data_IF_727268950343
#
_entry.id   IF_727268950343
#
_cell.length_a   1.000
_cell.length_b   1.000
_cell.length_c   1.000
_cell.angle_alpha   90.00
_cell.angle_beta   90.00
_cell.angle_gamma   90.00
#
_symmetry.space_group_name_H-M   'P 1'
#
loop_
_entity.id
_entity.type
_entity.pdbx_description
1 polymer ?
#
# COMPACT_ATOMS: atom_id res chain seq x y z
N UNK A 1 10.93 9.33 -12.76
CA UNK A 1 9.43 9.19 -12.66
C UNK A 1 8.60 10.25 -13.88
N UNK A 2 7.60 9.59 -15.12
CA UNK A 2 7.08 10.13 -15.67
C UNK A 2 5.48 10.48 -15.55
N UNK A 3 5.65 11.31 -15.67
CA UNK A 3 3.99 12.61 -15.21
C UNK A 3 3.05 11.56 -15.77
N UNK A 4 2.99 10.46 -16.42
CA UNK A 4 2.45 9.34 -17.55
C UNK A 4 1.99 7.99 -16.54
N UNK A 5 2.35 8.38 -15.35
CA UNK A 5 2.14 7.33 -14.41
C UNK A 5 0.76 7.55 -13.50
N UNK A 6 0.44 8.92 -12.96
CA UNK A 6 -0.68 9.42 -12.48
C UNK A 6 -1.61 9.90 -13.55
N UNK A 7 -1.40 10.33 -14.68
CA UNK A 7 -2.31 10.86 -15.60
C UNK A 7 -3.99 10.69 -16.02
N UNK A 8 -4.31 10.22 -14.76
CA UNK A 8 -5.82 9.69 -14.73
C UNK A 8 -6.40 9.70 -13.28
N UNK A 9 -7.40 10.27 -13.43
CA UNK A 9 -8.39 9.70 -11.70
C UNK A 9 -8.65 8.75 -12.21
N UNK A 10 -7.89 7.27 -11.56
CA UNK A 10 -8.52 6.32 -11.96
C UNK A 10 -10.03 5.62 -10.92
N UNK A 11 -10.68 4.37 -11.67
CA UNK A 11 -11.29 4.07 -10.65
C UNK A 11 -10.83 3.12 -9.59
N UNK A 12 -12.19 3.61 -8.50
CA UNK A 12 -12.05 2.84 -7.07
C UNK A 12 -11.62 1.08 -7.61
N UNK A 13 -10.94 0.37 -7.13
CA UNK A 13 -11.18 -1.21 -7.18
C UNK A 13 -12.43 -1.76 -6.22
N UNK A 14 -12.67 -0.89 -5.45
CA UNK A 14 -13.46 -1.63 -4.59
C UNK A 14 -15.61 -0.91 -4.52
N UNK A 15 -15.33 0.23 -5.50
CA UNK A 15 -16.63 0.37 -5.67
C UNK A 15 -16.70 1.30 -7.24
N UNK A 16 -15.66 1.17 -8.00
CA UNK A 16 -15.74 1.97 -9.37
C UNK A 16 -15.90 3.73 -9.25
N UNK A 17 -15.71 3.86 -7.85
CA UNK A 17 -15.68 5.61 -7.94
C UNK A 17 -15.08 5.96 -8.52
N UNK A 18 -14.90 7.43 -8.62
CA UNK A 18 -13.22 8.12 -8.61
C UNK A 18 -12.24 8.05 -7.50
N UNK A 19 -10.70 7.70 -7.98
CA UNK A 19 -9.56 7.64 -7.27
C UNK A 19 -9.43 9.51 -7.16
N UNK A 20 -9.02 10.42 -6.13
CA UNK A 20 -8.84 11.54 -6.57
C UNK A 20 -7.46 12.07 -5.48
N UNK A 21 -6.42 12.47 -6.20
CA UNK A 21 -4.92 13.14 -5.44
C UNK A 21 -5.55 13.78 -4.93
N UNK A 22 -4.62 13.56 -3.48
CA UNK A 22 -4.66 14.41 -1.98
C UNK A 22 -2.66 14.34 -1.53
N UNK A 23 -2.73 15.70 -1.61
CA UNK A 23 -2.09 16.07 -1.04
C UNK A 23 -2.11 16.12 0.59
N UNK A 24 -1.48 15.08 1.88
CA UNK A 24 -1.82 14.95 2.49
C UNK A 24 -0.44 14.72 3.50
N UNK A 25 0.07 15.85 4.93
CA UNK A 25 1.38 15.34 5.52
C UNK A 25 2.45 15.33 4.54
N UNK A 26 2.45 16.06 3.36
CA UNK A 26 3.68 16.08 2.63
C UNK A 26 3.88 14.53 1.70
N UNK A 27 2.81 13.70 2.07
CA UNK A 27 2.66 12.61 0.80
C UNK A 27 1.47 12.70 -0.31
N UNK A 28 1.37 11.88 -1.39
CA UNK A 28 0.79 12.30 -2.16
C UNK A 28 -0.39 10.85 -2.52
N UNK A 29 -1.45 10.90 -2.28
CA UNK A 29 -1.76 9.80 -2.06
C UNK A 29 -3.40 9.65 -3.08
N UNK A 30 -4.09 8.60 -3.54
CA UNK A 30 -5.40 8.63 -4.17
C UNK A 30 -6.28 8.10 -2.94
N UNK A 31 -7.29 9.17 -2.72
CA UNK A 31 -8.66 8.79 -2.38
C UNK A 31 -9.75 8.96 -2.51
N UNK A 32 -10.76 7.90 -2.70
CA UNK A 32 -12.00 7.57 -3.09
C UNK A 32 -12.87 9.18 -2.90
N UNK A 33 -13.28 9.42 -3.47
CA UNK A 33 -14.58 10.37 -3.56
C UNK A 33 -15.95 9.77 -2.82
N UNK A 34 -15.96 8.77 -3.24
CA UNK A 34 -17.15 7.63 -2.96
C UNK A 34 -17.12 7.05 -1.60
N UNK A 35 -16.41 5.99 -1.65
CA UNK A 35 -16.23 4.71 -0.82
C UNK A 35 -15.24 5.47 0.38
N UNK A 36 -14.10 6.40 0.12
CA UNK A 36 -13.38 6.86 0.88
C UNK A 36 -11.81 5.87 1.24
N UNK A 37 -12.01 4.91 0.09
CA UNK A 37 -10.77 3.85 0.09
C UNK A 37 -9.50 4.47 -0.49
N UNK A 38 -8.89 4.56 0.00
CA UNK A 38 -7.20 4.88 0.08
C UNK A 38 -6.51 4.07 -0.49
N UNK A 39 -5.84 4.50 -1.95
CA UNK A 39 -4.90 3.73 -2.85
C UNK A 39 -3.65 4.69 -2.79
N UNK A 40 -2.71 3.72 -2.05
CA UNK A 40 -0.85 4.21 -1.66
C UNK A 40 -0.04 3.28 -2.96
N UNK A 41 1.15 4.20 -3.50
CA UNK A 41 1.49 3.18 -4.52
C UNK A 41 3.05 2.77 -3.73
N UNK A 42 3.55 1.71 -4.67
CA UNK A 42 3.89 1.25 -4.06
C UNK A 42 5.60 1.91 -3.78
N UNK A 43 5.77 3.10 -3.80
CA UNK A 43 6.95 4.07 -3.70
C UNK A 43 6.74 5.18 -3.02
N UNK A 44 5.50 5.17 -2.70
CA UNK A 44 4.92 6.59 -1.50
C UNK A 44 5.56 5.95 0.13
N UNK A 45 5.79 4.85 0.16
CA UNK A 45 6.42 4.53 1.67
C UNK A 45 5.84 3.34 2.60
N UNK A 46 6.29 3.02 3.51
CA UNK A 46 5.51 2.07 4.52
C UNK A 46 4.07 2.47 4.75
N UNK A 47 2.88 1.42 4.15
CA UNK A 47 1.66 1.69 3.91
C UNK A 47 0.80 2.20 5.38
N UNK A 48 0.68 1.75 6.45
CA UNK A 48 1.06 2.44 7.52
C UNK A 48 1.06 3.73 8.00
N UNK A 49 2.46 3.86 7.80
CA UNK A 49 3.05 5.29 8.02
C UNK A 49 2.62 6.34 7.11
N UNK A 50 2.33 5.96 5.87
CA UNK A 50 1.56 6.75 4.68
C UNK A 50 0.14 7.24 5.06
N UNK A 51 -1.10 6.02 5.53
CA UNK A 51 -1.90 5.76 5.47
C UNK A 51 -2.48 7.03 7.07
N UNK A 52 -1.54 7.03 7.95
CA UNK A 52 -1.23 8.10 9.18
C UNK A 52 -1.53 9.30 8.42
N UNK A 53 -1.07 9.70 7.76
CA UNK A 53 -0.90 10.87 7.29
C UNK A 53 -2.55 11.30 6.47
N UNK A 54 -3.98 10.41 5.97
CA UNK A 54 -4.72 10.58 6.00
C UNK A 54 -5.75 10.82 6.85
N UNK A 55 -6.97 11.75 6.44
CA UNK A 55 -7.78 11.89 7.70
C UNK A 55 -8.72 10.25 7.64
N UNK A 56 -9.16 9.87 8.88
CA UNK A 56 -9.69 9.18 8.59
C UNK A 56 -11.60 9.28 8.76
N UNK A 57 -12.38 8.58 7.60
CA UNK A 57 -13.62 9.35 7.52
C UNK A 57 -14.84 7.65 7.75
N UNK A 58 -15.78 7.80 8.37
CA UNK A 58 -16.51 7.30 8.94
C UNK A 58 -16.79 5.93 7.24
N UNK A 59 -16.82 4.82 7.94
CA UNK A 59 -16.47 3.90 6.60
C UNK A 59 -17.97 4.32 5.73
N UNK A 60 -18.24 3.78 4.88
CA UNK A 60 -18.64 3.59 3.64
C UNK A 60 -18.93 2.20 3.27
N UNK A 61 -20.26 1.80 3.92
CA UNK A 61 -20.67 0.10 3.10
C UNK A 61 -21.05 0.20 1.53
N UNK A 62 -19.75 -0.84 0.86
CA UNK A 62 -19.79 -0.70 -0.53
C UNK A 62 -21.14 -1.70 -0.91
N UNK A 63 -22.33 -1.16 -1.60
CA UNK A 63 -23.61 -1.99 -2.21
C UNK A 63 -23.17 -3.32 -2.81
N UNK A 64 -22.41 -3.25 -3.34
CA UNK A 64 -21.42 -3.86 -4.27
C UNK A 64 -19.57 -3.86 -4.64
N UNK A 65 -19.34 -5.38 -4.91
CA UNK A 65 -17.57 -5.12 -4.86
C UNK A 65 -17.50 -4.50 -6.30
N UNK A 66 -16.42 -3.53 -5.65
CA UNK A 66 -15.96 -3.17 -7.14
C UNK A 66 -15.16 -4.25 -8.12
N UNK A 67 -14.49 -4.05 -9.03
CA UNK A 67 -14.14 -4.82 -10.11
C UNK A 67 -12.53 -5.45 -9.84
N UNK A 68 -12.12 -5.06 -8.33
CA UNK A 68 -10.53 -5.36 -8.04
C UNK A 68 -9.34 -5.20 -8.91
N UNK A 69 -9.62 -4.11 -10.07
CA UNK A 69 -8.90 -3.87 -10.99
C UNK A 69 -7.77 -2.78 -10.19
N UNK A 70 -6.44 -2.98 -10.63
CA UNK A 70 -5.57 -2.06 -10.36
C UNK A 70 -5.74 -1.18 -11.10
N UNK A 71 -5.39 0.32 -10.14
CA UNK A 71 -5.95 1.48 -11.44
C UNK A 71 -4.89 2.02 -12.04
N UNK A 72 -3.36 1.26 -11.79
CA UNK A 72 -1.84 1.68 -12.46
C UNK A 72 -1.72 0.94 -13.38
N UNK A 73 -1.62 -0.79 -13.32
CA UNK A 73 -1.39 -1.62 -14.12
C UNK A 73 -2.32 -2.69 -14.87
N UNK A 74 -3.30 -2.40 -14.21
CA UNK A 74 -4.55 -3.39 -14.46
C UNK A 74 -4.79 -4.81 -14.52
N UNK A 75 -3.78 -5.09 -13.40
CA UNK A 75 -3.80 -6.23 -13.10
C UNK A 75 -4.84 -6.44 -11.97
N UNK A 76 -5.49 -7.84 -11.68
CA UNK A 76 -6.22 -8.46 -10.42
C UNK A 76 -5.76 -7.69 -9.24
N UNK A 77 -6.41 -7.30 -8.15
CA UNK A 77 -5.96 -7.16 -6.94
C UNK A 77 -5.88 -8.25 -5.70
N UNK A 78 -4.74 -9.00 -4.99
CA UNK A 78 -5.19 -10.00 -3.97
C UNK A 78 -5.27 -9.59 -2.86
N UNK A 79 -6.08 -10.44 -2.14
CA UNK A 79 -6.55 -9.73 -0.90
C UNK A 79 -5.60 -10.32 0.26
N UNK A 80 -4.55 -9.39 0.61
CA UNK A 80 -3.54 -10.16 1.76
C UNK A 80 -4.46 -9.67 3.49
N UNK A 81 -3.07 -10.34 4.26
CA UNK A 81 -3.24 -9.20 5.79
C UNK A 81 -1.68 -8.16 5.95
N UNK A 82 -2.50 -7.08 5.92
CA UNK A 82 -1.08 -6.34 6.07
C UNK A 82 0.34 -6.65 7.09
N UNK A 83 1.23 -6.78 6.97
CA UNK A 83 2.42 -6.94 7.87
C UNK A 83 2.05 -9.08 8.10
N UNK A 84 1.63 -9.88 7.35
CA UNK A 84 1.55 -10.99 7.30
C UNK A 84 -0.26 -11.34 8.67
N UNK A 85 -0.70 -10.26 9.14
CA UNK A 85 -1.22 -10.70 10.47
C UNK A 85 -2.45 -9.36 10.94
N UNK A 86 -1.74 -8.24 10.36
CA UNK A 86 -2.62 -7.44 10.31
C UNK A 86 -3.97 -6.71 9.79
N UNK A 87 -4.53 -5.92 9.58
CA UNK A 87 -6.13 -5.50 8.33
C UNK A 87 -5.79 -5.72 7.05
N UNK A 88 -7.21 -6.77 6.45
CA UNK A 88 -7.04 -6.99 5.34
C UNK A 88 -6.59 -5.91 4.18
N UNK A 89 -6.04 -5.93 3.31
CA UNK A 89 -5.71 -4.84 2.27
C UNK A 89 -6.15 -5.81 1.07
N UNK A 90 -6.04 -4.99 -0.34
CA UNK A 90 -6.03 -5.43 -1.44
C UNK A 90 -4.12 -5.12 -2.22
N UNK A 91 -3.55 -6.07 -2.43
CA UNK A 91 -2.45 -5.51 -3.09
C UNK A 91 -2.30 -6.03 -4.92
N UNK A 92 -1.35 -4.93 -5.64
CA UNK A 92 -1.14 -5.55 -6.79
C UNK A 92 0.23 -6.33 -7.16
N UNK A 93 -0.30 -7.23 -7.60
CA UNK A 93 0.87 -8.16 -7.86
C UNK A 93 1.89 -7.70 -8.91
N UNK A 94 1.70 -7.21 -9.94
CA UNK A 94 2.10 -6.65 -11.20
C UNK A 94 3.19 -5.04 -10.35
N UNK A 95 2.46 -4.50 -9.30
CA UNK A 95 3.26 -2.85 -9.55
C UNK A 95 3.25 -2.86 -7.66
N UNK A 96 2.92 -3.67 -7.01
CA UNK A 96 3.39 -3.93 -5.57
C UNK A 96 2.01 -2.66 -4.68
N UNK A 97 1.57 -1.78 -5.56
CA UNK A 97 0.72 -0.96 -5.02
C UNK A 97 -0.70 -1.01 -3.98
N UNK A 98 -1.14 -0.39 -3.09
CA UNK A 98 -1.78 -1.32 -1.90
C UNK A 98 -3.26 0.09 -2.23
N UNK A 99 -4.31 -1.13 -1.73
CA UNK A 99 -5.77 -0.13 -1.70
C UNK A 99 -6.10 -0.54 -0.40
N UNK A 100 -6.28 0.26 0.30
CA UNK A 100 -6.51 0.24 1.92
C UNK A 100 -8.39 1.15 1.93
N UNK A 101 -9.13 -0.60 2.10
CA UNK A 101 -10.57 -0.41 2.23
C UNK A 101 -10.55 0.66 3.72
N UNK A 102 -12.08 1.49 3.32
CA UNK A 102 -12.12 2.84 4.62
C UNK A 102 -12.70 2.18 5.38
N UNK A 103 -12.97 1.21 5.36
CA UNK A 103 -13.29 0.22 6.78
C UNK A 103 -12.49 -0.33 7.55
N UNK A 104 -11.40 -0.38 7.14
CA UNK A 104 -9.60 -0.75 7.66
C UNK A 104 -8.81 -0.07 8.00
N UNK A 105 -9.05 1.32 6.89
CA UNK A 105 -7.88 2.51 7.23
C UNK A 105 -7.64 2.47 9.09
N UNK A 106 -8.95 2.91 9.95
CA UNK A 106 -8.43 3.08 11.43
C UNK A 106 -7.26 2.25 12.08
N UNK A 107 -7.81 0.93 11.63
CA UNK A 107 -7.00 -0.16 12.07
C UNK A 107 -5.66 -0.09 11.67
N UNK A 108 -5.30 -0.07 10.07
CA UNK A 108 -3.94 0.35 9.47
C UNK A 108 -2.95 1.46 10.31
N UNK A 109 -3.94 2.18 10.53
CA UNK A 109 -3.27 3.71 10.86
C UNK A 109 -2.91 3.51 12.41
N UNK A 110 -3.72 2.43 12.97
CA UNK A 110 -3.26 2.33 14.52
C UNK A 110 -1.73 1.05 14.05
N UNK A 111 -1.39 0.47 13.50
CA UNK A 111 -0.53 -0.14 13.10
C UNK A 111 1.01 0.52 13.66
N UNK A 112 0.98 1.65 13.77
CA UNK A 112 1.85 2.77 13.55
C UNK A 112 3.09 2.15 12.13
N UNK A 113 4.32 3.10 12.36
CA UNK A 113 5.45 2.97 11.13
C UNK A 113 6.09 0.90 11.68
N UNK A 114 6.71 0.57 10.65
CA UNK A 114 7.42 -0.73 10.60
C UNK A 114 8.32 -0.42 11.91
N UNK A 115 8.71 -1.39 12.48
CA UNK A 115 9.96 -1.07 13.51
C UNK A 115 11.14 -2.28 12.72
N UNK A 116 12.24 -1.16 12.71
CA UNK A 116 12.83 -1.38 11.68
C UNK A 116 13.93 -2.38 12.95
N UNK A 117 13.50 -2.12 14.47
CA UNK A 117 14.25 -2.51 14.56
C UNK A 117 14.23 -4.23 15.16
N UNK A 118 13.03 -5.01 14.12
CA UNK A 118 13.28 -6.51 14.28
C UNK A 118 14.67 -6.56 13.74
N UNK A 119 15.49 -7.61 14.52
CA UNK A 119 16.48 -8.04 14.39
C UNK A 119 16.66 -9.24 13.26
N UNK A 120 17.41 -9.10 11.78
CA UNK A 120 17.23 -9.85 10.85
C UNK A 120 17.05 -11.54 11.47
N UNK A 121 16.23 -12.29 10.56
CA UNK A 121 15.81 -13.95 11.13
C UNK A 121 17.58 -14.41 10.41
N UNK A 122 17.91 -15.76 11.50
CA UNK A 122 18.94 -16.01 11.54
C UNK A 122 19.05 -16.47 10.25
N UNK A 123 18.37 -17.15 8.89
CA UNK A 123 18.28 -17.17 7.90
C UNK A 123 19.20 -16.14 6.70
N UNK A 124 18.44 -14.97 7.23
CA UNK A 124 19.05 -13.52 6.44
C UNK A 124 20.25 -13.13 7.46
N UNK A 125 20.49 -13.35 8.46
CA UNK A 125 21.78 -13.27 9.27
C UNK A 125 23.14 -13.78 8.37
N UNK A 126 22.43 -15.34 7.82
CA UNK A 126 23.58 -16.10 7.19
C UNK A 126 23.57 -15.29 5.79
N UNK A 127 22.62 -15.45 5.21
CA UNK A 127 23.02 -14.82 3.64
C UNK A 127 23.83 -13.42 3.95
N UNK A 128 23.37 -12.63 4.58
CA UNK A 128 24.13 -11.12 4.40
C UNK A 128 26.06 -11.71 5.22
N UNK A 129 25.81 -12.43 5.96
CA UNK A 129 27.27 -13.05 6.39
C UNK A 129 28.03 -14.02 4.98
N UNK A 130 27.48 -14.51 4.27
CA UNK A 130 27.87 -15.26 2.71
C UNK A 130 28.25 -13.67 1.95
N UNK A 131 27.20 -13.20 1.45
CA UNK A 131 27.47 -11.71 1.10
C UNK A 131 28.40 -11.40 1.09
N UNK A 132 28.81 -11.06 2.62
CA UNK A 132 30.13 -9.68 3.27
C UNK A 132 31.85 -11.30 2.87
N UNK A 133 31.45 -12.40 3.20
CA UNK A 133 32.67 -13.18 2.62
C UNK A 133 33.20 -13.20 1.34
N UNK A 134 31.70 -12.83 0.42
CA UNK A 134 32.00 -13.18 -0.47
C UNK A 134 32.62 -11.96 -1.11
N UNK A 135 32.45 -10.73 -1.02
CA UNK A 135 33.04 -9.05 -1.03
C UNK A 135 34.18 -8.96 -1.10
N UNK A 136 34.60 -9.88 0.09
CA UNK A 136 35.81 -10.09 1.10
C UNK A 136 37.13 -10.12 0.51
N UNK A 137 36.69 -11.49 -0.43
CA UNK A 137 37.41 -12.36 -1.03
C UNK A 137 37.52 -11.85 -2.76
N UNK A 138 36.62 -11.08 -2.85
CA UNK A 138 37.31 -10.09 -4.47
C UNK A 138 37.49 -8.98 -4.82
N UNK A 139 38.53 -8.64 -3.50
CA UNK A 139 39.17 -7.25 -3.07
C UNK A 139 41.14 -7.94 -3.10
#
# INVERSE_FOLDING_TARGET
MSEQYRLASPQCPLCGGLLQERLTGGVVVDVCADCHAVWIDWFDGDVSSVAAAVEVRPAIPQSHPGARICPRCRDTLAPEHLRGHGPEILRCPGCAGVLVPSTKLAEVVALGPVDDTTPPTPEEGLFRRMLNAIRSLGA
#
